data_IF_571636343221
#
_entry.id   IF_571636343221
#
_cell.length_a   1.000
_cell.length_b   1.000
_cell.length_c   1.000
_cell.angle_alpha   90.00
_cell.angle_beta   90.00
_cell.angle_gamma   90.00
#
_symmetry.space_group_name_H-M   'P 1'
#
loop_
_entity.id
_entity.type
_entity.pdbx_description
1 polymer ?
#
# COMPACT_ATOMS: atom_id res chain seq x y z
N UNK A 1 -35.07 8.53 -33.60
CA UNK A 1 -36.08 7.87 -33.23
C UNK A 1 -35.53 6.02 -33.87
N UNK A 2 -34.31 6.03 -32.87
CA UNK A 2 -33.14 4.76 -33.61
C UNK A 2 -32.65 4.39 -32.47
N UNK A 3 -33.59 3.79 -31.35
CA UNK A 3 -33.07 3.71 -30.28
C UNK A 3 -34.12 2.83 -29.36
N UNK A 4 -34.34 1.45 -29.75
CA UNK A 4 -35.02 0.48 -28.94
C UNK A 4 -35.40 -0.33 -29.97
N UNK A 5 -34.67 -1.93 -30.44
CA UNK A 5 -35.21 -2.90 -30.11
C UNK A 5 -33.84 -4.01 -29.80
N UNK A 6 -33.44 -3.69 -28.55
CA UNK A 6 -32.63 -4.66 -27.92
C UNK A 6 -33.30 -5.86 -27.52
N UNK A 7 -33.59 -7.31 -28.32
CA UNK A 7 -34.57 -8.55 -28.17
C UNK A 7 -34.25 -8.64 -26.50
N UNK A 8 -34.85 -8.81 -25.64
CA UNK A 8 -35.04 -9.89 -24.67
C UNK A 8 -33.95 -10.66 -24.31
N UNK A 9 -33.81 -11.49 -25.41
CA UNK A 9 -32.70 -12.63 -24.93
C UNK A 9 -31.54 -12.03 -25.06
N UNK A 10 -31.22 -11.17 -25.53
CA UNK A 10 -30.28 -9.97 -24.98
C UNK A 10 -29.71 -9.34 -23.70
N UNK A 11 -30.63 -9.08 -23.37
CA UNK A 11 -31.05 -9.11 -21.74
C UNK A 11 -30.95 -9.62 -20.56
N UNK A 12 -31.41 -11.14 -20.87
CA UNK A 12 -31.13 -12.35 -20.20
C UNK A 12 -29.40 -12.61 -20.16
N UNK A 13 -28.99 -12.37 -21.50
CA UNK A 13 -27.20 -13.11 -21.85
C UNK A 13 -26.54 -11.86 -20.99
N UNK A 14 -27.10 -10.43 -21.05
CA UNK A 14 -26.19 -9.32 -20.15
C UNK A 14 -26.44 -9.58 -18.90
N UNK A 15 -27.53 -9.91 -18.29
CA UNK A 15 -28.06 -10.29 -16.74
C UNK A 15 -26.72 -11.25 -16.07
N UNK A 16 -26.47 -12.51 -17.11
CA UNK A 16 -26.08 -13.86 -16.58
C UNK A 16 -24.61 -13.49 -17.09
N UNK A 17 -23.99 -12.29 -18.10
CA UNK A 17 -22.84 -12.03 -18.02
C UNK A 17 -22.32 -10.77 -16.62
N UNK A 18 -23.28 -9.94 -16.36
CA UNK A 18 -23.08 -9.02 -15.11
C UNK A 18 -22.90 -10.33 -14.17
N UNK A 19 -23.62 -10.81 -13.50
CA UNK A 19 -23.88 -11.91 -12.35
C UNK A 19 -22.19 -12.43 -12.98
N UNK A 20 -22.33 -13.39 -13.77
CA UNK A 20 -20.64 -14.16 -13.82
C UNK A 20 -19.57 -13.43 -13.26
N UNK A 21 -19.61 -11.83 -13.74
CA UNK A 21 -18.40 -10.93 -13.66
C UNK A 21 -18.50 -10.52 -11.84
N UNK A 22 -19.75 -9.96 -11.79
CA UNK A 22 -19.72 -9.48 -10.25
C UNK A 22 -19.40 -11.06 -9.36
N UNK A 23 -19.66 -11.88 -9.62
CA UNK A 23 -19.31 -13.12 -8.72
C UNK A 23 -17.70 -13.32 -9.00
N UNK A 24 -17.26 -13.35 -9.84
CA UNK A 24 -15.82 -13.23 -10.64
C UNK A 24 -15.03 -11.86 -9.84
N UNK A 25 -15.93 -11.31 -9.57
CA UNK A 25 -15.09 -9.84 -9.42
C UNK A 25 -15.17 -9.80 -7.54
N UNK A 26 -16.16 -10.31 -7.07
CA UNK A 26 -16.48 -10.35 -5.52
C UNK A 26 -14.89 -11.41 -5.02
N UNK A 27 -15.42 -12.89 -5.56
CA UNK A 27 -14.52 -13.64 -5.04
C UNK A 27 -13.25 -14.09 -5.41
N UNK A 28 -12.62 -13.02 -6.61
CA UNK A 28 -11.25 -13.07 -6.62
C UNK A 28 -10.09 -11.73 -6.34
N UNK A 29 -9.18 -11.90 -6.25
CA UNK A 29 -8.37 -10.58 -6.45
C UNK A 29 -8.42 -10.02 -7.68
N UNK A 30 -8.29 -8.63 -7.73
CA UNK A 30 -8.41 -7.49 -8.80
C UNK A 30 -6.72 -7.22 -9.37
N UNK A 31 -6.82 -6.65 -10.50
CA UNK A 31 -5.88 -6.25 -11.16
C UNK A 31 -5.25 -5.05 -10.31
N UNK A 32 -3.98 -5.35 -10.62
CA UNK A 32 -3.45 -4.33 -9.51
C UNK A 32 -3.76 -2.77 -10.54
N UNK A 33 -4.23 -2.45 -11.15
CA UNK A 33 -4.72 -1.32 -12.30
C UNK A 33 -6.26 -1.15 -11.39
N UNK A 34 -6.83 -1.45 -11.27
CA UNK A 34 -8.15 -1.53 -10.46
C UNK A 34 -8.06 -1.21 -9.17
N UNK A 35 -7.51 -1.66 -8.66
CA UNK A 35 -7.20 -1.68 -6.81
C UNK A 35 -6.12 -0.34 -6.94
N UNK A 36 -5.27 0.04 -8.41
CA UNK A 36 -5.00 1.35 -7.56
C UNK A 36 -6.12 2.47 -8.31
N UNK A 37 -6.41 2.40 -9.08
CA UNK A 37 -7.79 3.42 -9.47
C UNK A 37 -8.71 3.42 -8.10
N UNK A 38 -9.08 2.65 -7.41
CA UNK A 38 -10.05 2.91 -6.09
C UNK A 38 -9.25 3.60 -5.43
N UNK A 39 -7.77 3.10 -5.06
CA UNK A 39 -6.77 3.85 -4.05
C UNK A 39 -6.86 5.68 -4.73
N UNK A 40 -6.20 5.78 -5.89
CA UNK A 40 -6.72 6.94 -6.35
C UNK A 40 -7.59 7.72 -5.98
N UNK A 41 -9.11 7.31 -6.09
CA UNK A 41 -10.00 7.65 -5.92
C UNK A 41 -10.36 8.25 -4.72
N UNK A 42 -9.91 7.05 -3.81
CA UNK A 42 -10.08 7.63 -2.27
C UNK A 42 -9.61 8.58 -1.95
N UNK A 43 -8.27 8.55 -2.11
CA UNK A 43 -7.04 9.82 -1.90
C UNK A 43 -7.79 11.53 -2.65
N UNK A 44 -8.17 11.17 -3.42
CA UNK A 44 -8.65 12.15 -4.12
C UNK A 44 -9.82 13.00 -3.65
N UNK A 45 -10.83 12.00 -3.12
CA UNK A 45 -11.88 12.25 -2.36
C UNK A 45 -11.71 12.96 -1.39
N UNK A 46 -10.78 12.22 -0.39
CA UNK A 46 -10.03 13.02 0.91
C UNK A 46 -9.51 14.25 0.66
N UNK A 47 -8.37 14.61 -0.14
CA UNK A 47 -8.20 15.81 -0.98
C UNK A 47 -8.96 16.76 -1.31
N UNK A 48 -10.34 16.25 -1.78
CA UNK A 48 -11.29 17.78 -2.40
C UNK A 48 -11.81 17.95 -1.00
N UNK A 49 -11.86 17.01 0.44
CA UNK A 49 -12.57 17.76 1.45
C UNK A 49 -11.34 17.90 2.30
N UNK A 50 -10.38 17.67 2.47
CA UNK A 50 -9.17 18.40 3.51
C UNK A 50 -7.96 18.97 3.22
N UNK A 51 -7.74 19.24 1.67
CA UNK A 51 -6.77 19.83 0.88
C UNK A 51 -5.22 19.44 1.50
N UNK A 52 -5.37 18.45 2.12
CA UNK A 52 -4.06 17.50 2.05
C UNK A 52 -4.32 15.96 1.78
N UNK A 53 -3.27 15.03 1.19
CA UNK A 53 -3.43 13.85 1.07
C UNK A 53 -3.94 12.97 2.46
N UNK A 54 -4.26 11.78 2.17
CA UNK A 54 -4.17 10.89 3.41
C UNK A 54 -3.47 10.60 4.22
N UNK A 55 -3.24 11.24 5.52
CA UNK A 55 -1.90 11.00 6.48
C UNK A 55 -2.12 9.87 7.28
N UNK A 56 -1.29 8.65 7.88
CA UNK A 56 -1.92 7.32 8.46
C UNK A 56 -0.97 6.99 9.49
N UNK A 57 0.26 7.83 9.54
CA UNK A 57 0.87 7.42 10.44
C UNK A 57 0.91 8.17 11.33
N UNK A 58 0.53 9.56 11.49
CA UNK A 58 0.24 10.04 12.95
C UNK A 58 -1.01 9.67 13.07
N UNK A 59 -2.17 9.16 12.60
CA UNK A 59 -3.34 8.98 13.19
C UNK A 59 -3.08 7.16 13.49
N UNK A 60 -2.04 6.64 13.55
CA UNK A 60 -1.79 5.61 14.26
C UNK A 60 -1.05 6.08 15.52
N UNK A 61 -0.29 6.50 15.31
CA UNK A 61 0.74 7.19 16.36
C UNK A 61 -0.74 7.74 17.80
N UNK A 62 -1.58 8.55 17.18
CA UNK A 62 -3.01 9.35 17.93
C UNK A 62 -3.91 7.99 18.53
N UNK A 63 -3.79 6.44 17.69
CA UNK A 63 -4.26 5.69 18.06
C UNK A 63 -3.78 4.57 19.26
N UNK A 64 -2.92 4.55 19.26
CA UNK A 64 -1.41 4.39 19.92
C UNK A 64 -2.10 4.83 21.19
N UNK A 65 -1.83 6.30 21.53
CA UNK A 65 -1.64 7.23 22.49
C UNK A 65 -3.45 7.11 23.11
N UNK A 66 -4.51 6.66 22.07
CA UNK A 66 -5.54 6.26 23.21
C UNK A 66 -5.47 4.73 24.08
N UNK A 67 -4.63 4.16 23.12
CA UNK A 67 -4.64 2.99 24.04
C UNK A 67 -4.19 2.86 25.15
N UNK A 68 -2.66 3.63 25.44
CA UNK A 68 -1.74 4.08 26.84
C UNK A 68 -3.13 4.54 27.51
N UNK A 69 -3.66 5.55 27.46
CA UNK A 69 -4.54 6.33 28.04
C UNK A 69 -5.77 5.27 28.72
N UNK A 70 -6.13 4.49 27.98
CA UNK A 70 -7.05 3.09 28.77
C UNK A 70 -6.16 2.23 29.84
N UNK A 71 -5.06 2.09 29.41
CA UNK A 71 -4.22 1.29 29.86
C UNK A 71 -3.52 1.98 31.41
N UNK A 72 -3.55 3.62 31.38
CA UNK A 72 -2.93 4.18 32.46
C UNK A 72 -1.65 4.88 32.56
N UNK A 73 -1.02 4.55 31.05
CA UNK A 73 0.47 5.21 30.93
C UNK A 73 0.00 6.36 29.69
N UNK A 74 1.66 6.66 29.84
CA UNK A 74 1.21 7.55 28.68
C UNK A 74 3.12 7.75 27.62
N UNK A 75 3.54 6.71 27.22
CA UNK A 75 4.55 7.43 26.29
C UNK A 75 4.26 8.25 25.52
N UNK A 76 3.84 7.42 24.38
CA UNK A 76 3.18 7.84 23.31
C UNK A 76 2.08 9.32 23.23
N UNK A 77 0.96 9.18 24.08
CA UNK A 77 0.02 10.38 24.71
C UNK A 77 0.74 11.71 25.02
N UNK A 78 2.11 11.33 25.62
CA UNK A 78 3.07 13.14 25.90
C UNK A 78 3.34 13.99 24.67
N UNK A 79 2.72 13.17 23.63
CA UNK A 79 3.08 14.00 22.67
C UNK A 79 2.20 13.50 21.02
N UNK A 80 1.51 12.53 21.16
CA UNK A 80 0.27 12.74 20.28
C UNK A 80 -1.18 12.38 21.06
N UNK A 81 -2.15 13.25 20.38
CA UNK A 81 -3.25 13.76 21.24
C UNK A 81 -4.18 12.49 20.96
N UNK A 82 -4.22 11.38 21.96
CA UNK A 82 -5.37 10.29 22.39
C UNK A 82 -6.55 10.55 20.69
N UNK A 83 -6.83 9.59 19.62
CA UNK A 83 -7.91 9.58 18.87
C UNK A 83 -7.90 8.65 18.08
N UNK A 84 -9.07 8.39 17.19
CA UNK A 84 -8.84 7.42 16.17
C UNK A 84 -8.81 8.07 14.91
N UNK A 85 -8.19 7.06 14.24
CA UNK A 85 -8.24 7.59 12.65
C UNK A 85 -9.15 6.67 11.84
N UNK A 86 -10.43 7.00 11.42
CA UNK A 86 -11.12 6.62 11.03
C UNK A 86 -11.13 5.86 9.74
N UNK A 87 -10.43 6.61 9.29
CA UNK A 87 -9.50 6.01 7.85
C UNK A 87 -9.05 4.56 7.78
N UNK A 88 -7.98 4.54 8.94
CA UNK A 88 -7.54 3.38 9.17
C UNK A 88 -8.72 2.39 9.53
N UNK A 89 -9.74 2.61 10.35
CA UNK A 89 -10.81 1.80 10.50
C UNK A 89 -11.44 1.09 9.46
N UNK A 90 -11.20 2.04 8.62
CA UNK A 90 -12.52 1.64 7.06
C UNK A 90 -11.49 0.91 6.54
N UNK A 91 -10.21 1.08 6.55
CA UNK A 91 -9.27 0.17 5.57
C UNK A 91 -9.12 -1.26 6.38
N UNK A 92 -9.19 -1.49 7.06
CA UNK A 92 -9.08 -2.74 8.34
C UNK A 92 -10.81 -3.45 7.89
N UNK A 93 -11.52 -2.47 7.48
CA UNK A 93 -12.52 -3.07 7.80
C UNK A 93 -13.33 -3.70 6.50
N UNK A 94 -12.68 -2.64 5.47
CA UNK A 94 -12.65 -3.15 4.13
C UNK A 94 -11.82 -4.36 3.45
N UNK A 95 -10.58 -5.09 4.43
CA UNK A 95 -9.97 -6.00 4.41
C UNK A 95 -10.43 -7.02 5.21
N UNK A 96 -11.70 -7.21 5.99
CA UNK A 96 -12.38 -8.33 6.67
C UNK A 96 -13.22 -8.45 5.24
N UNK A 97 -13.63 -7.30 4.74
CA UNK A 97 -14.83 -7.67 3.95
C UNK A 97 -14.31 -8.31 2.69
N UNK A 98 -13.14 -8.15 2.58
CA UNK A 98 -12.07 -8.90 0.98
C UNK A 98 -12.10 -10.07 1.67
N UNK A 99 -11.75 -10.28 2.53
CA UNK A 99 -11.45 -11.87 3.34
C UNK A 99 -12.78 -12.59 3.35
N UNK A 100 -13.79 -12.18 3.47
CA UNK A 100 -15.30 -12.63 3.76
C UNK A 100 -15.85 -13.05 2.25
N UNK A 101 -15.56 -11.53 0.98
CA UNK A 101 -16.23 -11.66 -0.37
C UNK A 101 -15.18 -12.74 -0.97
N UNK A 102 -13.72 -13.07 -0.92
CA UNK A 102 -13.42 -14.35 -1.16
C UNK A 102 -13.46 -15.28 -0.53
N UNK A 103 -14.06 -15.80 0.83
CA UNK A 103 -14.17 -16.58 1.27
C UNK A 103 -12.84 -17.68 1.92
N UNK A 104 -11.56 -16.64 1.96
CA UNK A 104 -10.40 -17.15 2.02
C UNK A 104 -9.78 -16.28 3.25
N UNK A 105 -9.89 -16.32 4.31
CA UNK A 105 -9.17 -15.53 5.70
C UNK A 105 -7.68 -16.33 5.67
N UNK A 106 -6.66 -14.92 5.57
CA UNK A 106 -5.15 -15.42 5.83
C UNK A 106 -4.89 -15.84 7.02
N UNK A 107 -5.55 -16.30 7.95
CA UNK A 107 -4.99 -16.57 9.15
C UNK A 107 -4.54 -17.92 8.90
N UNK A 108 -4.66 -18.98 7.83
CA UNK A 108 -3.81 -20.05 7.82
C UNK A 108 -2.49 -20.05 7.32
N UNK A 109 -2.20 -18.88 6.93
CA UNK A 109 -0.64 -19.09 6.44
C UNK A 109 0.49 -19.06 7.88
N UNK A 110 1.09 -20.13 7.89
CA UNK A 110 1.90 -20.06 8.86
C UNK A 110 3.73 -19.77 8.90
N UNK A 111 3.90 -18.48 9.49
CA UNK A 111 5.30 -18.21 9.26
C UNK A 111 5.90 -18.46 10.42
N UNK A 112 7.32 -18.47 10.00
CA UNK A 112 8.18 -19.12 11.25
C UNK A 112 8.84 -17.88 12.13
N UNK A 113 9.06 -18.59 13.09
CA UNK A 113 9.18 -17.06 14.03
C UNK A 113 10.45 -15.95 13.81
N UNK A 114 11.56 -16.59 13.18
CA UNK A 114 12.24 -15.51 12.09
C UNK A 114 11.23 -14.42 11.48
N UNK A 115 10.61 -14.60 10.50
CA UNK A 115 9.68 -13.88 9.93
C UNK A 115 8.97 -12.76 10.81
N UNK A 116 8.32 -13.44 11.69
CA UNK A 116 7.76 -12.58 12.59
C UNK A 116 8.74 -11.67 13.55
N UNK A 117 9.55 -11.91 13.92
CA UNK A 117 10.28 -11.08 14.48
C UNK A 117 11.29 -9.69 13.29
N UNK A 118 11.09 -10.37 12.23
CA UNK A 118 11.67 -9.53 10.92
C UNK A 118 10.39 -8.45 10.95
N UNK A 119 9.13 -9.14 10.85
CA UNK A 119 7.83 -8.17 10.53
C UNK A 119 7.49 -7.30 11.85
N UNK A 120 8.30 -7.51 12.68
CA UNK A 120 8.34 -6.62 14.16
C UNK A 120 9.32 -5.48 14.21
N UNK A 121 11.05 -5.90 13.60
CA UNK A 121 11.77 -5.18 13.52
C UNK A 121 11.48 -4.14 12.49
N UNK A 122 10.57 -4.57 11.26
CA UNK A 122 10.16 -3.67 10.13
C UNK A 122 9.36 -2.58 10.96
N UNK A 123 8.04 -3.53 11.71
CA UNK A 123 7.27 -2.34 11.82
C UNK A 123 8.21 -0.92 12.77
N UNK A 124 9.00 -1.21 13.47
CA UNK A 124 10.25 -0.66 14.09
C UNK A 124 10.66 0.47 13.49
N UNK A 125 11.51 0.10 12.63
CA UNK A 125 12.29 0.39 11.94
C UNK A 125 11.43 1.58 11.04
N UNK A 126 10.29 1.06 10.08
CA UNK A 126 9.42 1.58 9.09
C UNK A 126 8.52 2.89 9.91
N UNK A 127 8.03 2.76 11.57
CA UNK A 127 7.21 4.09 12.16
C UNK A 127 8.47 4.80 12.33
N UNK A 128 9.82 4.84 13.16
CA UNK A 128 10.41 5.62 13.51
C UNK A 128 11.26 6.46 12.13
N UNK A 129 11.37 5.53 11.14
CA UNK A 129 11.49 6.14 9.58
C UNK A 129 10.53 7.37 8.86
N UNK A 130 9.50 6.70 9.04
CA UNK A 130 8.27 7.64 8.84
C UNK A 130 7.47 9.11 9.53
N UNK A 131 8.64 8.99 10.75
CA UNK A 131 8.21 10.50 11.78
C UNK A 131 9.80 11.16 11.37
N UNK A 132 11.07 10.23 10.97
CA UNK A 132 11.96 11.40 10.03
C UNK A 132 11.51 11.74 8.97
N UNK A 133 10.47 11.24 8.28
CA UNK A 133 10.24 11.44 6.67
C UNK A 133 8.98 12.63 6.76
N UNK A 134 8.55 12.77 7.62
CA UNK A 134 7.19 13.29 7.82
C UNK A 134 5.97 12.81 7.31
N UNK A 135 6.07 11.33 7.27
CA UNK A 135 5.47 10.53 6.00
C UNK A 135 5.45 9.34 5.54
N UNK A 136 4.52 8.61 5.77
CA UNK A 136 5.02 6.94 5.00
C UNK A 136 4.71 6.73 4.02
N UNK A 137 4.85 5.87 3.30
CA UNK A 137 4.79 5.77 1.76
C UNK A 137 3.41 5.70 1.07
N UNK A 138 2.59 5.61 1.81
CA UNK A 138 1.30 6.05 1.20
C UNK A 138 1.28 7.58 1.34
N UNK A 139 1.58 8.19 2.20
CA UNK A 139 1.91 10.16 1.93
C UNK A 139 3.20 10.10 0.97
N UNK A 140 3.88 9.61 0.90
CA UNK A 140 5.15 10.12 -0.41
C UNK A 140 5.03 9.69 -1.70
N UNK A 141 4.51 8.44 -1.92
CA UNK A 141 4.38 8.02 -3.20
C UNK A 141 3.09 8.45 -4.08
N UNK A 142 2.28 7.92 -3.16
CA UNK A 142 0.51 8.27 -3.60
C UNK A 142 0.42 9.79 -3.42
N UNK A 143 0.22 10.20 -2.56
CA UNK A 143 0.29 11.77 -1.82
C UNK A 143 1.28 12.81 -2.52
N UNK A 144 2.61 12.40 -2.31
CA UNK A 144 3.77 13.64 -2.79
C UNK A 144 4.11 13.42 -4.03
N UNK A 145 4.16 12.50 -4.98
CA UNK A 145 4.19 12.27 -5.95
C UNK A 145 2.93 13.14 -7.08
N UNK A 146 1.87 12.80 -6.20
CA UNK A 146 0.73 13.58 -7.13
C UNK A 146 0.48 15.06 -6.67
N UNK A 147 1.62 15.30 -5.49
CA UNK A 147 1.61 17.42 -5.36
C UNK A 147 2.67 17.64 -6.18
N UNK A 148 3.37 16.66 -6.72
CA UNK A 148 4.95 16.94 -7.58
C UNK A 148 5.89 17.20 -6.04
N UNK A 149 5.52 17.09 -5.30
CA UNK A 149 6.57 17.53 -3.87
C UNK A 149 7.87 16.55 -3.73
N UNK A 150 9.05 17.63 -3.83
CA UNK A 150 10.24 17.04 -3.94
C UNK A 150 11.06 16.47 -2.71
N UNK A 151 10.51 16.81 -1.92
CA UNK A 151 11.08 16.01 -0.52
C UNK A 151 10.67 14.52 -0.64
N UNK A 152 9.16 14.12 -1.22
CA UNK A 152 8.85 12.85 -1.48
C UNK A 152 9.38 12.17 -2.90
N UNK A 153 10.22 12.92 -4.00
CA UNK A 153 11.09 12.68 -4.77
C UNK A 153 12.11 11.80 -4.10
N UNK A 154 12.78 12.87 -3.43
CA UNK A 154 13.89 12.52 -2.45
C UNK A 154 13.66 10.70 -1.81
N UNK A 155 12.51 11.00 -0.99
CA UNK A 155 12.21 9.87 -0.05
C UNK A 155 12.12 8.34 -1.31
N UNK A 156 11.49 8.74 -2.93
CA UNK A 156 11.93 7.55 -3.59
C UNK A 156 12.75 7.43 -4.01
N UNK A 157 13.60 8.39 -4.82
CA UNK A 157 14.80 8.21 -5.18
C UNK A 157 15.97 7.21 -4.25
N UNK A 158 15.97 7.73 -2.97
CA UNK A 158 16.47 7.11 -1.96
C UNK A 158 16.30 5.65 -1.47
N UNK A 159 14.86 5.34 -1.43
CA UNK A 159 14.21 4.65 -0.84
C UNK A 159 14.06 2.80 -1.75
N UNK A 160 14.06 3.56 -3.06
CA UNK A 160 13.95 2.49 -4.22
C UNK A 160 15.28 1.46 -4.19
N UNK A 161 16.34 1.86 -4.31
CA UNK A 161 18.07 1.24 -4.48
C UNK A 161 17.94 0.51 -3.04
N UNK A 162 17.07 1.12 -1.44
CA UNK A 162 17.09 1.28 -0.38
C UNK A 162 16.55 -0.38 0.00
N UNK A 163 15.36 -0.28 -0.92
CA UNK A 163 14.43 -1.83 -0.91
C UNK A 163 15.11 -2.64 -1.42
N UNK A 164 15.72 -2.55 -2.92
CA UNK A 164 17.00 -3.48 -3.46
C UNK A 164 17.97 -4.10 -2.89
N UNK A 165 18.54 -3.19 -1.71
CA UNK A 165 19.72 -3.66 -1.29
C UNK A 165 19.01 -4.22 0.24
N UNK A 166 17.82 -4.04 0.16
CA UNK A 166 17.30 -4.82 1.63
C UNK A 166 16.73 -6.23 0.89
N UNK A 167 16.21 -6.18 0.10
CA UNK A 167 15.67 -7.63 -0.58
C UNK A 167 16.97 -8.59 -0.87
N UNK A 168 17.91 -8.10 -1.75
CA UNK A 168 19.37 -8.54 -1.74
C UNK A 168 19.55 -9.32 -0.44
N UNK A 169 19.83 -8.85 0.74
CA UNK A 169 19.94 -8.91 1.96
C UNK A 169 18.89 -10.29 2.13
N UNK A 170 17.68 -9.60 2.05
CA UNK A 170 16.41 -10.92 2.87
C UNK A 170 16.70 -12.21 2.22
N UNK A 171 16.83 -12.16 0.28
CA UNK A 171 17.45 -13.59 -0.43
C UNK A 171 18.43 -14.39 0.14
N UNK A 172 19.65 -13.50 0.73
CA UNK A 172 20.69 -13.87 1.50
C UNK A 172 20.26 -14.62 2.27
N UNK A 173 19.53 -14.45 3.36
CA UNK A 173 18.80 -15.34 4.44
C UNK A 173 18.23 -15.92 4.36
N UNK A 174 17.48 -16.43 2.56
CA UNK A 174 16.91 -17.25 2.34
C UNK A 174 14.95 -17.12 3.18
N UNK A 175 15.25 -15.51 3.23
CA UNK A 175 13.51 -15.16 4.11
C UNK A 175 12.70 -14.77 3.13
N UNK A 176 13.44 -14.57 1.99
CA UNK A 176 12.89 -13.76 0.54
C UNK A 176 11.46 -14.63 0.21
N UNK A 177 11.43 -16.28 0.20
CA UNK A 177 9.97 -17.05 0.10
C UNK A 177 8.81 -16.30 0.58
N UNK A 178 8.70 -15.40 1.51
CA UNK A 178 7.35 -15.43 1.93
C UNK A 178 7.35 -13.89 1.78
N UNK A 179 8.15 -12.80 0.43
CA UNK A 179 7.66 -11.98 -0.11
C UNK A 179 6.88 -11.93 -1.14
N UNK A 180 5.70 -12.32 -0.65
CA UNK A 180 4.54 -12.46 -1.98
C UNK A 180 3.60 -11.66 -2.21
N UNK A 181 3.03 -10.79 -3.29
CA UNK A 181 1.43 -10.08 -3.24
C UNK A 181 0.78 -10.11 -2.08
N UNK A 182 0.05 -11.20 -2.42
CA UNK A 182 -0.72 -11.98 -1.62
C UNK A 182 -0.71 -13.47 -1.66
N UNK A 183 -0.96 -14.01 -0.46
CA UNK A 183 -1.20 -15.79 -0.29
C UNK A 183 -2.46 -15.94 -0.17
N UNK A 184 -2.89 -16.22 -1.67
CA UNK A 184 -4.30 -16.91 -2.07
C UNK A 184 -4.24 -18.49 -1.95
N UNK A 185 -5.67 -19.06 -1.04
CA UNK A 185 -5.26 -20.53 -0.91
C UNK A 185 -4.94 -20.93 -2.28
N UNK A 186 -5.74 -20.87 -2.93
CA UNK A 186 -5.96 -21.54 -4.19
C UNK A 186 -4.74 -21.53 -5.26
N UNK A 187 -3.80 -20.50 -5.28
CA UNK A 187 -2.82 -20.04 -6.20
C UNK A 187 -2.01 -20.57 -5.05
N UNK A 188 -1.54 -20.82 -3.44
CA UNK A 188 -0.90 -21.62 -3.39
C UNK A 188 -1.10 -23.03 -3.30
N UNK A 189 -2.11 -23.77 -3.46
CA UNK A 189 -2.41 -25.43 -3.62
C UNK A 189 -2.01 -25.17 -5.07
N UNK A 190 -2.50 -24.94 -6.11
CA UNK A 190 -1.98 -24.97 -7.30
C UNK A 190 -0.58 -24.72 -7.60
N UNK A 191 0.32 -23.78 -6.78
CA UNK A 191 1.57 -23.81 -6.62
C UNK A 191 2.42 -25.42 -6.20
N UNK A 192 1.41 -25.72 -5.42
CA UNK A 192 2.41 -27.31 -4.98
C UNK A 192 2.13 -27.80 -5.90
N UNK A 193 1.20 -28.32 -6.24
CA UNK A 193 0.88 -29.36 -7.24
C UNK A 193 2.27 -29.22 -8.79
N UNK A 194 2.00 -27.68 -8.72
CA UNK A 194 3.43 -27.80 -9.83
C UNK A 194 4.83 -27.96 -9.04
N UNK A 195 4.68 -28.14 -8.10
CA UNK A 195 6.43 -28.17 -7.56
C UNK A 195 6.71 -26.79 -7.00
N UNK A 196 6.40 -25.87 -6.80
CA UNK A 196 6.81 -24.45 -6.80
C UNK A 196 7.57 -24.48 -5.46
N UNK A 197 8.55 -24.88 -5.03
CA UNK A 197 8.90 -25.16 -3.37
C UNK A 197 8.72 -23.62 -2.72
N UNK A 198 8.68 -22.63 -3.32
CA UNK A 198 9.13 -21.18 -2.55
C UNK A 198 7.50 -20.31 -2.49
N UNK A 199 6.47 -20.78 -3.65
CA UNK A 199 5.16 -20.50 -3.81
C UNK A 199 4.42 -20.78 -2.58
N UNK A 200 4.71 -21.95 -1.88
CA UNK A 200 3.72 -22.59 -1.23
C UNK A 200 4.74 -22.86 0.28
N UNK A 201 5.81 -22.12 0.64
CA UNK A 201 6.07 -21.68 2.36
C UNK A 201 5.20 -21.33 3.01
N UNK A 202 4.57 -21.07 3.37
CA UNK A 202 3.33 -20.69 3.77
C UNK A 202 2.30 -21.42 4.42
N UNK A 203 2.32 -22.46 3.30
CA UNK A 203 1.35 -23.20 3.50
C UNK A 203 1.78 -24.84 4.49
N UNK A 204 1.19 -24.68 5.64
CA UNK A 204 1.13 -25.87 6.81
C UNK A 204 -0.33 -26.96 7.06
N UNK A 205 -0.10 -27.72 6.38
CA UNK A 205 -1.22 -28.52 6.94
C UNK A 205 -2.03 -28.72 8.66
N UNK A 206 -0.94 -28.92 9.16
CA UNK A 206 -0.44 -29.41 10.36
C UNK A 206 -1.22 -27.99 11.33
N UNK A 207 -0.73 -26.43 11.01
CA UNK A 207 -0.89 -25.20 11.49
C UNK A 207 -2.26 -24.94 11.77
N UNK A 208 -2.71 -24.90 13.04
CA UNK A 208 -4.28 -24.63 13.51
C UNK A 208 -3.92 -22.85 14.41
N UNK A 209 -4.61 -21.86 13.47
CA UNK A 209 -3.96 -20.65 14.01
C UNK A 209 -4.64 -20.02 14.94
N UNK A 210 -6.35 -20.65 15.25
CA UNK A 210 -6.92 -20.61 16.73
C UNK A 210 -5.86 -20.75 17.93
N UNK A 211 -5.24 -21.75 17.88
CA UNK A 211 -4.56 -22.69 19.12
C UNK A 211 -2.81 -21.88 18.97
N UNK A 212 -2.75 -20.84 18.31
CA UNK A 212 -1.26 -20.05 18.18
C UNK A 212 -1.14 -19.45 18.96
N UNK A 213 -0.66 -19.69 20.20
CA UNK A 213 -0.81 -18.67 21.34
C UNK A 213 0.27 -17.05 21.05
N UNK A 214 1.35 -16.84 19.86
CA UNK A 214 1.64 -15.77 19.58
C UNK A 214 1.03 -15.31 18.47
N UNK A 215 -0.07 -15.75 17.80
CA UNK A 215 -1.13 -15.08 17.08
C UNK A 215 -2.40 -14.16 17.82
N UNK A 216 -2.65 -15.48 19.28
CA UNK A 216 -3.71 -14.91 19.99
C UNK A 216 -3.32 -13.59 20.74
N UNK A 217 -2.28 -13.85 21.01
CA UNK A 217 -1.77 -12.32 22.04
C UNK A 217 -1.55 -11.40 21.14
N UNK A 218 -0.82 -11.32 19.57
CA UNK A 218 -0.99 -10.20 19.01
C UNK A 218 -2.42 -9.41 18.07
N UNK A 219 -3.35 -10.80 18.73
CA UNK A 219 -4.99 -10.59 17.99
C UNK A 219 -5.67 -9.44 19.23
N UNK A 220 -5.31 -9.85 20.43
CA UNK A 220 -5.36 -9.23 21.67
C UNK A 220 -4.78 -8.07 21.72
N UNK A 221 -3.73 -7.23 21.38
CA UNK A 221 -3.16 -6.31 21.28
C UNK A 221 -3.49 -5.38 20.13
N UNK A 222 -3.40 -6.17 19.05
CA UNK A 222 -4.36 -5.39 17.80
C UNK A 222 -6.00 -4.71 18.48
N UNK A 223 -6.43 -6.05 18.98
CA UNK A 223 -7.90 -5.06 19.47
C UNK A 223 -8.34 -4.26 20.45
N UNK A 224 -7.37 -4.11 21.06
CA UNK A 224 -6.98 -3.18 22.60
C UNK A 224 -6.71 -1.91 21.68
N UNK A 225 -6.04 -1.83 20.39
CA UNK A 225 -5.98 -0.55 20.24
C UNK A 225 -6.98 -0.14 19.04
N UNK A 226 -7.23 -1.18 18.24
CA UNK A 226 -8.74 -0.55 17.57
C UNK A 226 -10.12 -0.37 18.15
N UNK A 227 -10.41 -1.06 19.09
CA UNK A 227 -11.41 -0.82 20.40
C UNK A 227 -11.53 -0.11 21.29
N UNK A 228 -10.01 0.09 21.58
CA UNK A 228 -9.69 1.27 22.58
C UNK A 228 -9.98 2.60 22.38
N UNK A 229 -9.12 3.19 20.93
CA UNK A 229 -8.73 3.98 19.80
C UNK A 229 -10.38 4.44 19.73
N UNK A 230 -11.60 3.62 19.37
CA UNK A 230 -12.57 3.90 19.10
C UNK A 230 -13.93 4.32 20.48
N UNK A 231 -13.24 3.49 21.37
CA UNK A 231 -13.80 3.99 22.95
C UNK A 231 -13.60 5.51 23.28
N UNK A 232 -12.34 5.68 22.78
CA UNK A 232 -11.40 6.42 23.22
C UNK A 232 -12.09 7.71 22.48
N UNK A 233 -12.35 8.00 21.58
CA UNK A 233 -13.06 8.76 20.32
C UNK A 233 -14.38 9.39 20.59
N UNK A 234 -14.65 8.36 21.18
CA UNK A 234 -16.65 8.86 21.78
C UNK A 234 -16.60 9.47 22.71
N UNK A 235 -15.30 9.84 23.63
CA UNK A 235 -15.11 10.59 24.70
C UNK A 235 -14.36 11.70 24.85
N UNK A 236 -13.42 12.08 23.54
CA UNK A 236 -13.06 12.91 23.42
C UNK A 236 -12.74 14.13 22.19
N UNK A 237 -13.36 13.50 21.18
CA UNK A 237 -13.48 14.09 20.02
C UNK A 237 -14.86 14.04 19.47
N UNK A 238 -15.63 15.58 19.05
CA UNK A 238 -16.88 15.82 18.37
C UNK A 238 -16.73 15.65 17.32
N UNK A 239 -16.28 14.54 16.23
CA UNK A 239 -16.87 14.95 14.77
C UNK A 239 -18.20 14.24 14.45
N UNK A 240 -18.77 14.92 13.32
CA UNK A 240 -19.97 14.69 12.96
C UNK A 240 -20.36 13.05 12.77
N UNK A 241 -21.24 12.69 12.57
CA UNK A 241 -21.48 11.04 12.14
C UNK A 241 -21.06 11.25 11.34
N UNK A 242 -21.90 12.18 9.75
CA UNK A 242 -21.28 12.38 8.53
C UNK A 242 -19.81 12.48 8.19
N UNK A 243 -19.02 12.97 9.48
CA UNK A 243 -17.91 13.05 9.21
C UNK A 243 -17.33 11.98 9.35
N UNK A 244 -17.41 11.51 10.09
CA UNK A 244 -17.18 9.81 10.58
C UNK A 244 -17.67 8.64 9.06
N UNK A 245 -18.69 8.92 8.93
CA UNK A 245 -19.15 7.96 7.49
C UNK A 245 -18.16 8.43 6.30
N UNK A 246 -18.12 9.31 6.20
CA UNK A 246 -16.77 10.02 5.17
C UNK A 246 -15.82 9.28 5.05
N UNK A 247 -15.08 9.34 6.48
CA UNK A 247 -13.67 8.99 6.31
C UNK A 247 -13.63 7.41 6.76
N UNK A 248 -14.50 6.80 7.24
CA UNK A 248 -14.73 5.30 7.22
C UNK A 248 -15.02 5.22 5.54
N UNK A 249 -15.63 5.64 4.54
CA UNK A 249 -15.91 5.51 3.22
C UNK A 249 -14.46 5.56 2.71
N UNK A 250 -14.15 6.74 2.79
CA UNK A 250 -12.75 6.86 2.10
C UNK A 250 -11.54 5.74 2.58
N UNK A 251 -11.44 4.82 3.71
CA UNK A 251 -10.93 3.97 4.31
C UNK A 251 -11.31 3.01 3.88
N UNK A 252 -12.48 2.41 3.40
CA UNK A 252 -13.11 1.54 2.55
C UNK A 252 -12.17 1.47 1.17
N UNK A 253 -12.56 1.67 0.64
CA UNK A 253 -12.19 2.47 -1.12
C UNK A 253 -10.51 1.82 -0.58
N UNK A 254 -9.84 2.93 0.45
CA UNK A 254 -8.58 2.70 0.05
C UNK A 254 -8.15 0.97 0.36
N UNK A 255 -8.83 0.38 1.48
CA UNK A 255 -8.65 -0.73 2.00
C UNK A 255 -8.84 -1.88 1.17
N UNK A 256 -10.13 -1.74 0.17
CA UNK A 256 -10.57 -2.73 -0.89
C UNK A 256 -9.58 -2.37 -1.96
N UNK A 257 -8.70 -1.64 -2.10
CA UNK A 257 -7.77 -1.40 -3.50
C UNK A 257 -6.44 -2.25 -2.95
N UNK A 258 -5.89 -1.86 -2.29
CA UNK A 258 -4.89 -2.86 -1.47
C UNK A 258 -5.03 -3.63 -1.18
N UNK A 259 -6.21 -4.62 -0.29
CA UNK A 259 -6.49 -5.84 0.32
C UNK A 259 -6.96 -6.59 -0.87
N UNK A 260 -7.53 -6.32 -2.43
CA UNK A 260 -7.71 -6.94 -3.33
C UNK A 260 -6.85 -7.06 -4.40
N UNK A 261 -5.82 -6.53 -4.05
CA UNK A 261 -4.53 -6.27 -4.89
C UNK A 261 -3.18 -7.45 -4.02
N UNK A 262 -3.25 -6.86 -3.23
CA UNK A 262 -2.20 -6.74 -2.53
C UNK A 262 -0.50 -6.11 -2.71
N UNK A 263 -0.87 -5.34 -3.38
CA UNK A 263 -0.29 -3.59 -3.70
C UNK A 263 0.66 -3.04 -2.35
N UNK A 264 1.55 -3.08 -2.39
CA UNK A 264 2.72 -2.29 -2.12
C UNK A 264 3.08 -0.88 -2.50
N UNK A 265 3.01 0.19 -2.20
CA UNK A 265 3.57 0.94 -2.36
C UNK A 265 4.95 1.12 -2.82
N UNK A 266 6.15 0.89 -2.16
CA UNK A 266 7.28 0.95 -2.11
C UNK A 266 8.12 -0.57 -3.27
N UNK A 267 7.14 -1.94 -3.24
CA UNK A 267 7.20 -2.55 -3.72
C UNK A 267 7.03 -2.37 -5.49
N UNK A 268 5.74 -1.50 -5.59
CA UNK A 268 5.10 -1.31 -6.83
C UNK A 268 6.94 -0.31 -7.49
N UNK A 269 6.87 0.94 -6.73
CA UNK A 269 7.76 1.63 -7.16
C UNK A 269 9.17 1.05 -8.06
N UNK A 270 9.47 -0.22 -6.99
CA UNK A 270 10.94 -0.82 -7.43
C UNK A 270 11.05 -1.83 -8.77
N UNK A 271 9.44 -1.99 -9.39
CA UNK A 271 9.09 -3.26 -10.06
C UNK A 271 9.73 -2.84 -11.63
N UNK A 272 10.19 -1.39 -11.94
CA UNK A 272 10.89 -1.39 -13.28
C UNK A 272 12.39 -1.79 -12.73
N UNK A 273 12.90 -1.52 -11.84
CA UNK A 273 14.21 -2.03 -11.36
C UNK A 273 14.41 -3.29 -11.26
N UNK A 274 13.52 -4.08 -10.78
CA UNK A 274 13.38 -5.71 -10.60
C UNK A 274 13.48 -6.13 -11.89
N UNK A 275 12.73 -5.77 -13.49
CA UNK A 275 12.99 -6.54 -14.41
C UNK A 275 14.15 -5.88 -15.11
N UNK A 276 14.91 -5.11 -14.82
CA UNK A 276 16.10 -5.07 -15.50
C UNK A 276 17.29 -6.10 -14.84
N UNK A 277 16.95 -6.44 -13.45
CA UNK A 277 17.86 -7.27 -12.64
C UNK A 277 17.21 -8.84 -12.23
N UNK A 278 16.33 -9.26 -13.58
CA UNK A 278 15.29 -10.01 -13.41
C UNK A 278 16.61 -11.65 -12.84
N UNK A 279 17.63 -12.00 -13.48
CA UNK A 279 18.30 -12.98 -13.92
C UNK A 279 19.09 -13.16 -12.60
N UNK A 280 19.24 -12.13 -11.55
CA UNK A 280 19.53 -12.46 -10.35
C UNK A 280 18.73 -12.40 -9.37
N UNK A 281 17.46 -12.13 -9.65
CA UNK A 281 16.22 -12.84 -9.08
C UNK A 281 16.05 -14.52 -8.73
N UNK A 282 16.36 -14.79 -9.83
CA UNK A 282 16.35 -16.27 -10.27
C UNK A 282 17.03 -16.77 -9.43
N UNK A 283 18.34 -16.79 -8.82
CA UNK A 283 18.98 -16.95 -7.71
C UNK A 283 18.97 -16.81 -6.16
N UNK A 284 17.78 -15.46 -6.15
CA UNK A 284 17.37 -15.45 -4.70
C UNK A 284 16.37 -16.12 -3.49
N UNK A 285 15.93 -17.11 -4.66
CA UNK A 285 15.03 -17.98 -4.04
C UNK A 285 13.68 -17.00 -3.41
N UNK A 286 12.90 -15.98 -4.53
CA UNK A 286 12.04 -15.18 -4.32
C UNK A 286 11.14 -16.35 -4.97
N UNK A 287 9.83 -16.31 -4.75
CA UNK A 287 8.61 -16.68 -4.99
C UNK A 287 8.59 -16.43 -6.57
N UNK A 288 7.69 -17.38 -7.44
CA UNK A 288 7.85 -17.24 -8.48
C UNK A 288 6.53 -16.18 -9.20
N UNK A 289 5.75 -16.46 -8.48
CA UNK A 289 4.79 -15.24 -8.39
C UNK A 289 4.87 -13.93 -8.42
N UNK A 290 5.76 -13.20 -7.39
CA UNK A 290 6.89 -12.15 -7.48
C UNK A 290 7.56 -11.67 -8.16
N UNK A 291 8.27 -12.82 -8.64
CA UNK A 291 9.17 -12.38 -10.08
C UNK A 291 8.64 -12.32 -11.23
N UNK A 292 7.45 -13.01 -11.43
CA UNK A 292 6.25 -12.76 -12.56
C UNK A 292 5.41 -11.52 -12.25
N UNK A 293 4.96 -10.96 -11.43
CA UNK A 293 4.27 -9.64 -11.10
C UNK A 293 5.27 -8.37 -11.06
N UNK A 294 6.80 -8.97 -10.75
CA UNK A 294 7.56 -7.76 -10.59
C UNK A 294 7.88 -7.60 -12.38
N UNK A 295 8.27 -8.45 -12.77
CA UNK A 295 9.08 -8.52 -14.34
C UNK A 295 7.95 -8.40 -15.50
N UNK A 296 6.61 -8.48 -15.03
CA UNK A 296 5.77 -7.44 -15.74
C UNK A 296 5.26 -5.95 -15.65
N UNK A 297 6.31 -5.44 -14.13
CA UNK A 297 5.73 -3.95 -13.85
C UNK A 297 3.97 -3.75 -13.62
N UNK A 298 3.85 -4.84 -13.30
CA UNK A 298 1.64 -4.63 -13.05
C UNK A 298 1.66 -3.87 -11.48
N UNK A 299 2.89 -4.15 -10.61
CA UNK A 299 2.43 -3.37 -9.25
C UNK A 299 2.72 -1.54 -9.51
N UNK A 300 3.56 -1.27 -10.59
CA UNK A 300 3.95 -0.12 -10.85
C UNK A 300 2.66 0.57 -11.79
N UNK A 301 2.09 -0.35 -12.81
CA UNK A 301 0.97 0.35 -13.16
C UNK A 301 -0.39 0.38 -12.04
N UNK A 302 -0.34 -0.62 -10.84
CA UNK A 302 -1.04 0.10 -10.11
C UNK A 302 -1.02 1.10 -9.55
N UNK A 303 0.53 1.87 -8.63
CA UNK A 303 0.84 2.66 -8.05
C UNK A 303 0.64 4.04 -9.28
N UNK A 304 0.74 4.19 -10.63
CA UNK A 304 0.45 5.08 -11.46
C UNK A 304 -0.94 5.49 -11.84
N UNK A 305 -1.48 4.11 -11.82
CA UNK A 305 -2.94 3.94 -11.25
C UNK A 305 -3.67 4.99 -10.32
N UNK A 306 -3.46 5.19 -9.12
CA UNK A 306 -3.27 5.38 -8.05
C UNK A 306 -2.93 7.00 -7.84
N UNK A 307 -1.83 7.38 -8.41
CA UNK A 307 -1.22 8.74 -8.56
C UNK A 307 -1.85 9.65 -9.51
N UNK A 308 -2.07 9.06 -10.64
CA UNK A 308 -2.70 9.94 -11.79
C UNK A 308 -4.15 10.59 -11.38
N UNK A 309 -5.01 10.30 -10.51
CA UNK A 309 -6.49 10.11 -10.32
C UNK A 309 -6.55 11.78 -9.49
N UNK A 310 -5.20 11.33 -8.53
CA UNK A 310 -5.07 12.43 -7.38
C UNK A 310 -4.66 14.08 -7.61
N UNK A 311 -3.50 13.16 -8.95
CA UNK A 311 -2.87 14.56 -9.59
C UNK A 311 -3.57 15.19 -10.68
N UNK A 312 -4.37 14.54 -11.71
CA UNK A 312 -5.38 15.65 -11.99
C UNK A 312 -6.29 15.75 -11.34
N UNK A 313 -7.19 15.66 -10.25
CA UNK A 313 -7.95 16.66 -9.29
C UNK A 313 -6.58 17.67 -8.72
N UNK A 314 -5.65 17.54 -8.70
CA UNK A 314 -4.57 18.46 -7.93
C UNK A 314 -4.48 19.95 -8.61
N UNK A 315 -4.57 19.50 -10.07
CA UNK A 315 -3.96 20.33 -11.53
C UNK A 315 -5.46 21.20 -11.41
N UNK A 316 -6.43 20.06 -11.70
CA UNK A 316 -7.96 21.35 -11.41
C UNK A 316 -8.01 22.00 -10.46
N UNK A 317 -7.72 21.56 -9.23
CA UNK A 317 -8.17 22.70 -8.23
C UNK A 317 -7.28 23.72 -8.34
N UNK A 318 -5.44 23.81 -8.86
CA UNK A 318 -4.69 24.32 -8.66
C UNK A 318 -5.05 25.32 -9.72
N UNK A 319 -5.06 24.82 -11.09
CA UNK A 319 -4.96 25.52 -12.45
C UNK A 319 -6.03 26.46 -12.55
N UNK A 320 -7.36 25.60 -12.40
CA UNK A 320 -9.05 26.10 -13.04
C UNK A 320 -9.35 26.73 -11.49
N UNK A 321 -9.34 26.68 -10.25
CA UNK A 321 -9.50 27.08 -9.27
C UNK A 321 -8.96 27.83 -8.29
N UNK A 322 -7.38 27.96 -8.42
CA UNK A 322 -6.73 28.85 -8.24
C UNK A 322 -6.46 28.48 -6.35
N UNK A 323 -7.03 27.35 -6.40
CA UNK A 323 -6.16 26.83 -4.89
C UNK A 323 -4.99 26.73 -4.62
N UNK A 324 -3.99 27.10 -3.48
CA UNK A 324 -2.58 27.19 -3.91
C UNK A 324 -2.75 25.54 -3.87
N UNK A 325 -1.58 25.09 -4.57
CA UNK A 325 -0.88 23.81 -4.67
C UNK A 325 -0.58 22.80 -3.31
N UNK A 326 -0.75 21.77 -2.69
CA UNK A 326 -1.13 21.13 -1.57
C UNK A 326 0.54 21.02 -0.93
N UNK A 327 1.29 21.49 -0.01
CA UNK A 327 2.21 20.57 0.33
C UNK A 327 1.51 19.64 1.03
N UNK A 328 3.04 18.08 0.37
CA UNK A 328 3.26 17.14 1.19
C UNK A 328 3.99 17.16 2.38
N UNK A 329 4.65 18.56 2.77
CA UNK A 329 5.36 18.64 4.20
C UNK A 329 4.76 19.65 5.03
N UNK A 330 5.20 19.26 6.59
CA UNK A 330 5.27 20.14 7.28
C UNK A 330 5.27 21.66 6.92
N UNK A 331 4.15 22.81 6.80
CA UNK A 331 4.50 23.67 6.29
C UNK A 331 5.71 25.08 7.35
N UNK A 332 5.86 23.89 8.41
CA UNK A 332 7.02 24.83 9.62
C UNK A 332 8.72 24.16 9.33
N UNK A 333 8.60 23.19 7.86
CA UNK A 333 10.01 22.57 7.67
C UNK A 333 10.64 23.22 6.56
N UNK A 334 11.53 23.53 6.64
CA UNK A 334 12.22 24.86 5.43
C UNK A 334 12.60 23.88 4.81
N UNK A 335 12.16 23.45 3.45
CA UNK A 335 12.71 22.94 2.69
C UNK A 335 13.42 21.44 2.56
N UNK A 336 13.45 20.88 1.75
CA UNK A 336 14.52 19.25 1.90
C UNK A 336 14.93 19.16 3.44
N UNK A 337 14.79 18.06 3.59
CA UNK A 337 16.19 18.17 4.98
C UNK A 337 16.88 17.28 5.13
N UNK A 338 17.70 16.29 6.28
CA UNK A 338 18.27 15.12 6.02
C UNK A 338 16.86 14.26 6.62
N UNK A 339 16.03 14.77 6.98
CA UNK A 339 14.96 13.62 7.22
C UNK A 339 14.22 12.68 6.44
N UNK A 340 14.40 13.66 5.24
CA UNK A 340 13.49 12.60 3.58
C UNK A 340 14.95 11.57 3.67
N UNK A 341 15.82 11.80 3.83
CA UNK A 341 17.12 11.05 3.13
C UNK A 341 17.07 9.79 4.23
N UNK A 342 16.79 9.97 5.80
CA UNK A 342 17.32 8.38 6.81
C UNK A 342 16.20 8.20 6.72
N UNK A 343 14.62 9.17 6.64
CA UNK A 343 13.56 8.43 6.78
C UNK A 343 13.20 7.66 5.85
N UNK A 344 13.80 8.09 4.28
CA UNK A 344 13.33 7.29 3.25
C UNK A 344 14.48 6.02 3.42
N UNK A 345 15.54 5.73 3.60
CA UNK A 345 16.28 4.54 3.94
C UNK A 345 15.61 3.38 5.05
N UNK A 346 14.94 4.02 6.05
CA UNK A 346 14.53 3.59 7.16
C UNK A 346 13.13 2.90 6.51
N UNK A 347 12.23 3.54 6.43
CA UNK A 347 11.12 3.68 5.17
C UNK A 347 11.68 2.10 4.17
N UNK A 348 11.85 2.56 3.75
CA UNK A 348 12.52 1.20 2.36
C UNK A 348 13.01 -0.25 2.99
N UNK A 349 14.02 0.06 4.36
CA UNK A 349 13.95 -1.34 5.47
C UNK A 349 13.29 -1.91 5.82
N UNK A 350 12.40 -1.13 6.57
CA UNK A 350 11.21 -1.78 7.56
C UNK A 350 9.88 -2.04 6.49
N UNK A 351 9.88 -1.70 4.81
CA UNK A 351 8.82 -2.29 4.29
C UNK A 351 8.66 -3.49 3.92
N UNK A 352 10.54 -3.36 3.59
CA UNK A 352 10.87 -4.82 2.96
C UNK A 352 10.80 -5.84 4.32
N UNK A 353 11.13 -5.27 5.29
CA UNK A 353 11.14 -6.17 6.82
C UNK A 353 9.86 -6.72 7.38
N UNK A 354 8.85 -6.24 6.77
CA UNK A 354 7.56 -6.34 7.50
C UNK A 354 6.52 -7.06 6.25
N UNK A 355 7.05 -7.10 5.44
CA UNK A 355 6.62 -7.70 3.67
C UNK A 355 5.40 -6.52 3.52
N UNK A 356 5.83 -5.49 3.50
CA UNK A 356 4.46 -4.54 3.01
C UNK A 356 5.03 -2.81 3.45
N UNK A 357 4.00 -1.96 2.88
CA UNK A 357 4.07 -0.78 3.54
C UNK A 357 2.89 -0.55 4.58
N UNK A 358 2.94 0.56 5.68
CA UNK A 358 2.08 0.82 6.61
C UNK A 358 0.62 0.25 5.84
N UNK A 359 -0.21 1.09 5.40
CA UNK A 359 -1.15 1.00 4.58
C UNK A 359 -1.49 -0.51 4.13
N UNK A 360 -0.59 -1.39 3.43
CA UNK A 360 -0.62 -2.54 3.27
C UNK A 360 -0.99 -3.95 4.85
N UNK A 361 0.05 -3.26 5.52
CA UNK A 361 0.35 -4.12 7.13
C UNK A 361 -1.46 -3.64 7.24
N UNK A 362 -2.32 -2.88 7.37
CA UNK A 362 -3.77 -2.52 7.53
C UNK A 362 -4.48 -3.34 6.80
N UNK A 363 -4.22 -3.60 5.63
CA UNK A 363 -5.14 -4.14 4.42
C UNK A 363 -4.48 -6.05 5.01
N UNK A 364 -3.44 -6.15 5.19
CA UNK A 364 -3.52 -7.73 5.92
C UNK A 364 -3.92 -8.08 7.17
N UNK A 365 -3.76 -6.92 8.36
CA UNK A 365 -4.14 -7.05 9.56
C UNK A 365 -6.00 -7.83 9.39
N UNK A 366 -6.66 -7.01 8.71
CA UNK A 366 -8.22 -7.21 8.27
C UNK A 366 -8.19 -8.58 7.41
N UNK A 367 -7.65 -9.06 7.06
CA UNK A 367 -7.55 -10.54 6.29
C UNK A 367 -7.06 -11.36 7.24
N UNK A 368 -6.03 -10.98 8.45
CA UNK A 368 -5.64 -11.82 9.51
C UNK A 368 -4.18 -12.53 9.15
N UNK A 369 -3.15 -11.88 8.49
CA UNK A 369 -2.14 -12.45 8.42
C UNK A 369 -1.62 -12.11 9.77
N UNK A 370 -0.48 -12.81 10.20
CA UNK A 370 0.16 -12.82 11.58
C UNK A 370 1.76 -11.88 11.48
N UNK A 371 1.83 -11.95 10.19
CA UNK A 371 3.05 -10.89 9.89
C UNK A 371 2.47 -9.68 10.22
N UNK A 372 1.34 -9.19 10.23
CA UNK A 372 0.91 -7.95 10.20
C UNK A 372 0.27 -7.32 11.36
N UNK A 373 0.05 -8.50 12.54
CA UNK A 373 -0.47 -8.77 13.80
C UNK A 373 1.09 -8.74 14.55
N UNK A 374 2.43 -8.77 14.15
CA UNK A 374 3.17 -8.85 14.60
C UNK A 374 4.37 -7.57 14.44
N UNK A 375 4.09 -7.04 13.25
CA UNK A 375 4.11 -5.32 12.99
C UNK A 375 4.20 -4.31 14.15
N UNK A 376 2.43 -4.51 13.55
CA UNK A 376 1.79 -3.56 14.95
C UNK A 376 2.50 -2.92 16.33
N UNK A 377 2.87 -4.05 17.28
CA UNK A 377 3.78 -3.70 18.94
C UNK A 377 5.05 -2.83 17.98
N UNK A 378 5.74 -3.35 16.63
CA UNK A 378 6.83 -2.85 16.71
C UNK A 378 6.55 -1.26 16.02
N UNK A 379 5.33 -0.99 15.49
CA UNK A 379 4.93 0.57 14.87
C UNK A 379 5.34 1.47 16.50
N UNK A 380 4.66 0.75 17.68
CA UNK A 380 4.11 1.41 18.59
C UNK A 380 5.77 1.61 19.17
N UNK A 381 6.53 1.15 19.49
CA UNK A 381 7.93 1.02 19.96
C UNK A 381 8.68 1.92 18.76
N UNK A 382 8.54 1.91 17.58
CA UNK A 382 9.48 2.68 16.43
C UNK A 382 9.02 4.22 16.98
N UNK A 383 7.34 4.44 17.10
CA UNK A 383 6.96 5.71 17.54
C UNK A 383 7.97 6.24 18.57
N UNK A 384 8.10 5.61 20.22
CA UNK A 384 8.64 6.04 21.22
C UNK A 384 9.90 6.45 21.05
N UNK A 385 11.42 6.16 20.34
CA UNK A 385 12.04 7.23 20.40
C UNK A 385 11.96 9.03 19.83
N UNK A 386 11.11 8.70 18.59
CA UNK A 386 10.55 10.29 18.35
C UNK A 386 9.92 11.05 19.14
N UNK A 387 8.50 10.47 19.84
CA UNK A 387 7.79 10.93 21.08
C UNK A 387 8.38 11.63 22.42
N UNK A 388 9.85 10.72 22.36
CA UNK A 388 10.52 10.81 23.69
C UNK A 388 11.43 12.02 23.25
N UNK A 389 12.40 12.56 22.04
CA UNK A 389 13.09 12.84 21.25
C UNK A 389 12.58 14.08 20.19
N UNK A 390 11.69 14.80 20.76
CA UNK A 390 11.25 14.89 18.68
C UNK A 390 12.12 16.47 18.68
N UNK A 391 12.37 17.29 19.89
CA UNK A 391 12.59 18.57 19.45
C UNK A 391 14.36 18.05 19.58
N UNK A 392 15.14 17.38 19.84
CA UNK A 392 16.89 16.95 19.47
C UNK A 392 17.04 16.21 18.20
N UNK A 393 15.77 15.52 17.85
CA UNK A 393 15.68 14.49 16.05
C UNK A 393 15.65 15.84 15.31
N UNK A 394 14.07 16.52 15.39
CA UNK A 394 14.14 17.64 14.45
C UNK A 394 14.81 18.75 14.17
N UNK A 395 15.61 19.35 14.93
CA UNK A 395 16.82 20.42 15.01
C UNK A 395 17.92 19.76 14.65
N UNK A 396 18.29 18.23 14.89
CA UNK A 396 19.28 17.58 14.10
C UNK A 396 18.88 17.53 12.64
N UNK A 397 17.55 16.81 12.42
CA UNK A 397 17.17 16.44 11.10
C UNK A 397 17.53 17.97 10.63
N UNK A 398 16.65 19.17 10.82
CA UNK A 398 16.54 20.86 10.03
C UNK A 398 18.19 21.39 9.86
N UNK A 399 19.42 20.67 11.06
CA UNK A 399 20.65 21.39 10.97
C UNK A 399 21.20 21.31 10.00
N UNK A 400 20.51 20.37 8.51
CA UNK A 400 21.17 20.18 7.05
C UNK A 400 20.02 20.15 6.05
N UNK A 401 19.93 21.63 5.91
CA UNK A 401 18.79 21.57 5.11
C UNK A 401 19.37 21.81 3.50
N UNK A 402 19.09 21.27 2.28
CA UNK A 402 19.05 21.23 1.19
C UNK A 402 18.40 22.33 0.10
N UNK A 403 18.59 23.30 0.27
CA UNK A 403 18.01 24.49 -0.67
C UNK A 403 17.49 24.55 -2.47
N UNK A 404 16.60 22.96 -2.28
CA UNK A 404 15.68 22.64 -3.06
C UNK A 404 13.91 23.35 -2.90
N UNK A 405 13.68 23.70 -4.03
CA UNK A 405 11.66 23.97 -4.02
C UNK A 405 10.88 23.14 -3.45
N UNK A 406 10.21 23.16 -2.85
CA UNK A 406 9.56 22.20 -2.17
C UNK A 406 8.58 21.60 -3.27
N UNK A 407 8.32 22.37 -4.16
CA UNK A 407 7.22 21.67 -5.44
C UNK A 407 8.21 21.69 -6.59
N UNK A 408 7.95 20.69 -7.61
CA UNK A 408 8.81 21.04 -9.19
C UNK A 408 8.39 22.19 -9.62
N UNK A 409 6.73 22.27 -9.28
CA UNK A 409 6.57 23.79 -10.29
C UNK A 409 7.44 24.89 -10.09
N UNK A 410 7.75 24.80 -8.61
CA UNK A 410 8.75 25.84 -8.07
C UNK A 410 9.75 26.25 -8.61
N UNK A 411 10.08 25.18 -9.52
CA UNK A 411 11.50 25.63 -10.23
C UNK A 411 11.72 26.62 -11.34
N UNK A 412 10.01 26.69 -11.96
CA UNK A 412 10.32 27.87 -12.98
C UNK A 412 10.48 29.07 -12.28
N UNK A 413 10.35 29.15 -10.92
CA UNK A 413 10.98 30.75 -9.61
C UNK A 413 9.25 31.44 -9.67
N UNK A 414 9.27 32.22 -10.11
CA UNK A 414 8.16 33.31 -10.40
C UNK A 414 7.51 33.23 -11.23
N UNK A 415 7.59 32.59 -12.30
CA UNK A 415 7.05 32.37 -13.83
C UNK A 415 5.69 32.21 -13.87
N UNK A 416 4.22 32.44 -13.64
CA UNK A 416 3.38 30.88 -13.65
C UNK A 416 3.33 30.36 -14.75
N UNK A 417 3.14 30.95 -16.20
CA UNK A 417 3.06 29.92 -17.05
C UNK A 417 4.61 28.73 -16.83
N UNK A 418 5.52 29.11 -16.50
CA UNK A 418 6.59 28.18 -16.27
C UNK A 418 6.24 27.17 -15.36
N UNK A 419 5.58 27.36 -14.27
CA UNK A 419 4.87 26.58 -13.25
C UNK A 419 3.91 25.14 -13.60
N UNK A 420 3.13 25.69 -14.54
CA UNK A 420 1.89 25.55 -15.43
C UNK A 420 2.50 24.44 -16.41
N UNK A 421 3.51 24.94 -17.24
CA UNK A 421 4.13 24.32 -18.14
C UNK A 421 4.55 22.96 -17.15
N UNK A 422 5.88 23.12 -16.33
CA UNK A 422 5.86 21.68 -15.90
C UNK A 422 5.30 21.28 -15.14
N UNK A 423 4.26 21.49 -14.32
CA UNK A 423 3.14 20.24 -13.94
C UNK A 423 2.25 19.67 -15.26
N UNK A 424 2.16 20.51 -16.31
CA UNK A 424 1.15 19.74 -17.46
C UNK A 424 2.18 18.92 -17.61
N UNK A 425 3.73 18.86 -18.17
CA UNK A 425 4.35 17.80 -18.59
C UNK A 425 5.06 16.37 -17.64
N UNK A 426 4.75 16.99 -16.25
CA UNK A 426 4.73 15.79 -15.11
C UNK A 426 3.91 15.48 -15.43
N UNK A 427 2.49 15.76 -15.52
CA UNK A 427 1.52 14.87 -15.97
C UNK A 427 1.25 14.35 -17.18
N UNK A 428 1.55 14.89 -17.97
CA UNK A 428 1.81 13.58 -19.40
C UNK A 428 3.32 12.79 -19.15
N UNK A 429 3.74 12.98 -18.36
CA UNK A 429 5.05 11.80 -18.03
C UNK A 429 4.73 11.14 -17.35
N UNK A 430 4.01 11.30 -16.00
CA UNK A 430 2.98 10.19 -15.36
C UNK A 430 2.22 9.45 -16.07
N UNK A 431 1.34 9.81 -17.33
CA UNK A 431 0.29 8.98 -18.50
C UNK A 431 1.18 8.09 -19.02
N UNK A 432 2.47 8.45 -19.73
CA UNK A 432 3.46 7.77 -20.65
C UNK A 432 3.83 6.93 -20.27
N UNK A 433 4.15 7.08 -18.68
CA UNK A 433 4.78 6.28 -17.79
C UNK A 433 4.04 5.24 -17.61
N UNK A 434 2.68 5.08 -17.46
CA UNK A 434 1.58 4.39 -17.36
C UNK A 434 1.25 3.60 -18.34
N UNK A 435 1.14 3.76 -19.87
CA UNK A 435 0.83 3.75 -21.07
C UNK A 435 2.07 2.61 -21.22
N UNK A 436 3.24 2.99 -21.08
CA UNK A 436 4.65 1.97 -21.18
C UNK A 436 4.06 0.75 -20.24
N UNK A 437 4.05 1.17 -18.78
CA UNK A 437 4.26 0.35 -17.91
C UNK A 437 2.96 -0.80 -18.20
N UNK A 438 1.84 -0.33 -19.13
CA UNK A 438 0.75 -1.15 -19.05
C UNK A 438 0.84 -1.99 -20.67
N UNK A 439 2.07 -1.50 -21.46
CA UNK A 439 2.04 -2.34 -22.84
C UNK A 439 3.31 -3.11 -22.15
N UNK A 440 4.45 -3.19 -21.82
CA UNK A 440 5.51 -3.54 -21.26
C UNK A 440 5.06 -5.27 -20.75
N UNK A 441 4.02 -4.80 -19.60
CA UNK A 441 3.43 -5.71 -18.81
C UNK A 441 2.24 -6.89 -19.68
N UNK A 442 1.76 -6.56 -20.57
CA UNK A 442 0.85 -7.37 -21.57
C UNK A 442 1.64 -7.71 -22.62
N UNK A 443 2.73 -7.27 -23.01
CA UNK A 443 4.30 -8.29 -23.83
C UNK A 443 4.73 -8.98 -23.27
N UNK A 444 4.84 -9.12 -21.99
CA UNK A 444 5.52 -10.02 -20.65
C UNK A 444 4.63 -10.99 -20.42
N UNK A 445 3.19 -10.78 -20.54
CA UNK A 445 2.38 -11.63 -19.79
C UNK A 445 1.36 -12.63 -21.14
N UNK A 446 1.81 -12.52 -22.37
CA UNK A 446 1.04 -12.76 -23.54
C UNK A 446 -0.52 -12.61 -23.20
N UNK A 447 -0.70 -11.30 -23.12
CA UNK A 447 -1.95 -11.34 -22.45
C UNK A 447 -2.54 -10.12 -23.59
N UNK A 448 -4.05 -9.84 -23.54
CA UNK A 448 -4.79 -8.83 -24.04
C UNK A 448 -4.49 -7.29 -22.88
N UNK A 449 -4.92 -6.29 -23.40
CA UNK A 449 -5.07 -5.45 -22.51
C UNK A 449 -6.04 -5.43 -21.78
N UNK A 450 -7.33 -5.98 -22.12
CA UNK A 450 -8.61 -6.42 -21.00
C UNK A 450 -8.21 -7.19 -20.32
N UNK A 451 -7.41 -7.74 -20.56
CA UNK A 451 -6.95 -9.08 -19.88
C UNK A 451 -6.29 -8.69 -18.52
N UNK A 452 -5.11 -7.61 -19.24
CA UNK A 452 -4.87 -7.02 -18.07
C UNK A 452 -4.95 -6.08 -16.75
N UNK A 453 -5.93 -5.46 -17.77
CA UNK A 453 -6.93 -4.47 -16.69
C UNK A 453 -8.27 -5.54 -15.60
N UNK A 454 -8.21 -6.68 -16.41
CA UNK A 454 -9.49 -6.89 -15.37
C UNK A 454 -9.52 -8.50 -15.29
N UNK A 455 -8.23 -9.26 -15.15
CA UNK A 455 -8.32 -10.45 -14.71
C UNK A 455 -7.24 -10.50 -13.33
N UNK A 456 -7.32 -10.68 -12.37
CA UNK A 456 -6.65 -10.79 -11.43
C UNK A 456 -5.20 -11.55 -11.65
N UNK A 457 -4.70 -10.59 -11.02
CA UNK A 457 -2.96 -11.51 -10.64
C UNK A 457 -2.87 -12.69 -10.94
N UNK A 458 -3.43 -12.77 -10.14
CA UNK A 458 -3.39 -14.71 -9.83
C UNK A 458 -3.80 -15.81 -10.96
N UNK A 459 -4.57 -14.93 -11.14
CA UNK A 459 -5.16 -15.81 -12.62
C UNK A 459 -4.28 -15.83 -13.52
N UNK A 460 -4.39 -14.24 -14.27
CA UNK A 460 -2.72 -14.33 -15.21
C UNK A 460 -1.97 -14.97 -14.97
N UNK A 461 -1.27 -15.24 -13.51
CA UNK A 461 -0.06 -15.61 -13.13
C UNK A 461 -0.02 -17.15 -13.37
N UNK A 462 -1.20 -18.03 -12.97
CA UNK A 462 -1.69 -19.56 -13.07
C UNK A 462 -1.95 -19.85 -14.70
N UNK A 463 -2.28 -18.94 -15.48
CA UNK A 463 -2.69 -19.28 -16.89
C UNK A 463 -1.33 -18.92 -17.94
N UNK A 464 -0.38 -18.16 -17.30
CA UNK A 464 0.77 -17.81 -18.20
C UNK A 464 2.14 -19.47 -17.52
N UNK A 465 1.87 -19.92 -16.59
CA UNK A 465 2.52 -20.97 -16.14
C UNK A 465 1.72 -22.09 -16.97
N UNK A 466 0.17 -22.90 -16.94
CA UNK A 466 0.03 -23.56 -17.39
C UNK A 466 0.29 -23.42 -19.23
N UNK A 467 0.48 -22.41 -19.66
CA UNK A 467 0.56 -22.47 -21.61
C UNK A 467 2.48 -22.81 -21.52
N UNK A 468 3.21 -22.62 -20.69
CA UNK A 468 4.37 -22.97 -20.38
C UNK A 468 4.97 -23.97 -20.29
N UNK A 469 3.79 -25.01 -19.66
CA UNK A 469 4.01 -26.65 -19.11
C UNK A 469 3.18 -27.17 -20.61
N UNK A 470 2.70 -26.92 -21.60
CA UNK A 470 1.53 -27.07 -22.33
C UNK A 470 0.79 -28.29 -22.39
N UNK A 471 0.30 -28.20 -20.88
CA UNK A 471 -1.15 -28.53 -20.58
C UNK A 471 -2.30 -28.10 -19.75
N UNK A 472 -3.43 -28.59 -20.46
CA UNK A 472 -5.00 -28.54 -20.13
C UNK A 472 -5.44 -28.85 -18.35
N UNK A 473 -5.20 -27.78 -17.41
CA UNK A 473 -5.87 -28.10 -16.54
C UNK A 473 -7.22 -28.53 -16.43
N UNK A 474 -7.74 -28.96 -15.01
CA UNK A 474 -9.06 -29.24 -14.94
C UNK A 474 -9.72 -27.88 -14.52
N UNK A 475 -10.45 -27.48 -15.51
CA UNK A 475 -11.11 -26.29 -14.67
C UNK A 475 -11.81 -26.43 -13.52
N UNK A 476 -11.63 -25.47 -12.40
CA UNK A 476 -12.52 -25.95 -10.98
C UNK A 476 -13.30 -25.05 -11.10
#
# INVERSE_FOLDING_TARGET
MFLWKVKWKDLQLYRRAVYFYCRKLVGNQWSFVIGGLLIGLSEALYYIKYDHPIHLTTGLAEMFASMERLLGFSLLSRYYSPSVHWVIVGAVLAAVITAMMEQDWRAWVHYPRSILWLSFAGGMVFSFGSRLASGCTTWHFLGGLATMWTGSLVVVFVGIPTAMATLWILSRMRLSEFLKPQENKGTVVAARMLGYAHDFSGLDEGYKPARDRIRIILIIFASLILGGSVIASWTSTARSAAEILFLVLVGLLLGLGFAKTGMGTECAAMSPETRILRDRFELAGIPKITKWTFSSIMPFAGLLSAVIPLHLVILWQWIVRGHPLPLAGSPDLPGIHLGYVLGGVLLAIGSMLMLGCEIRTYARLGMGYTTALAAFPGFYLGYVPYALYHQRIDAFLTSIAIPLPQNLPALAGGFPMGQTAIAVLYACALVALFLWSVRVGTSTLGCSYGEYFFTSTDNLYVRSEQRSQGGQWPTT
#
